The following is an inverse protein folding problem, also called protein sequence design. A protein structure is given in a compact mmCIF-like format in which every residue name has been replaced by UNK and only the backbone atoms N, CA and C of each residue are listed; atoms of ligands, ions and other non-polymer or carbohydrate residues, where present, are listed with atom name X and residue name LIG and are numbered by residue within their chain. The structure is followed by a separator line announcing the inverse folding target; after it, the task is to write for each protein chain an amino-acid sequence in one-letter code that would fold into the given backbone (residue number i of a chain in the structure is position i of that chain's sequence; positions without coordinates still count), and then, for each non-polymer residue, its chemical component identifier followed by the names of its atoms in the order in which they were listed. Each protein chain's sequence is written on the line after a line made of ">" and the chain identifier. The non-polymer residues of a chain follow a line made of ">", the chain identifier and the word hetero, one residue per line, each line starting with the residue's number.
data_IF_714683745619
#
_entry.id   IF_714683745619
#
_cell.length_a   1.000
_cell.length_b   1.000
_cell.length_c   1.000
_cell.angle_alpha   90.00
_cell.angle_beta   90.00
_cell.angle_gamma   90.00
#
_symmetry.space_group_name_H-M   'P 1'
#
loop_
_entity.id
_entity.type
_entity.pdbx_description
1 polymer ?
#
# COMPACT_ATOMS: atom_id res chain seq x y z
N UNK A 1 17.49 5.94 5.22
CA UNK A 1 16.42 5.96 6.10
C UNK A 1 15.13 6.68 6.23
N UNK A 2 13.96 5.78 6.24
CA UNK A 2 12.67 6.71 6.18
C UNK A 2 12.32 7.14 7.80
N UNK A 3 11.71 8.55 7.36
CA UNK A 3 11.03 9.26 8.93
C UNK A 3 9.90 9.11 8.80
N UNK A 4 9.06 8.80 9.69
CA UNK A 4 7.73 9.32 9.76
C UNK A 4 7.20 10.11 9.34
N UNK A 5 6.02 11.01 8.28
CA UNK A 5 5.55 11.72 7.83
C UNK A 5 4.67 12.42 8.61
N UNK A 6 4.19 11.87 10.09
CA UNK A 6 3.25 12.58 10.72
C UNK A 6 3.90 13.00 12.28
N UNK A 7 5.38 12.23 12.81
CA UNK A 7 6.14 12.71 14.23
C UNK A 7 7.58 12.80 13.83
N UNK A 8 7.83 12.96 12.31
CA UNK A 8 9.36 13.23 12.36
C UNK A 8 10.22 11.66 13.00
N UNK A 9 10.00 10.93 13.83
CA UNK A 9 10.74 10.02 14.05
C UNK A 9 11.37 8.99 13.25
N UNK A 10 12.32 8.16 13.24
CA UNK A 10 12.94 7.30 12.32
C UNK A 10 11.70 5.80 12.43
N UNK A 11 11.86 5.49 11.16
CA UNK A 11 10.69 4.08 10.69
C UNK A 11 11.30 2.81 10.66
N UNK A 12 11.03 1.34 11.11
CA UNK A 12 11.54 0.57 10.75
C UNK A 12 11.12 -0.06 9.69
N UNK A 13 12.47 -0.63 8.84
CA UNK A 13 12.41 -1.44 7.45
C UNK A 13 11.68 -2.78 7.59
N UNK A 14 10.56 -3.06 6.59
CA UNK A 14 10.58 -4.39 7.05
C UNK A 14 9.59 -4.81 5.52
N UNK A 15 8.75 -5.96 5.49
CA UNK A 15 8.32 -6.44 4.39
C UNK A 15 6.93 -6.77 4.73
N UNK A 16 5.45 -6.97 4.14
CA UNK A 16 4.33 -7.84 4.21
C UNK A 16 4.70 -8.98 3.55
N UNK A 17 4.27 -10.15 4.35
CA UNK A 17 4.06 -11.14 3.82
C UNK A 17 2.91 -11.65 3.92
N UNK A 18 2.24 -12.31 2.68
CA UNK A 18 1.36 -13.28 2.87
C UNK A 18 1.56 -14.73 2.34
N UNK A 19 0.78 -15.22 2.83
CA UNK A 19 0.91 -17.17 3.22
C UNK A 19 0.73 -17.71 1.80
N UNK A 20 -0.45 -16.65 1.13
CA UNK A 20 -0.84 -17.27 -0.11
C UNK A 20 -0.49 -15.98 -1.37
N UNK A 21 -0.43 -16.68 -2.39
CA UNK A 21 -0.48 -15.93 -3.82
C UNK A 21 -1.50 -15.16 -3.92
N UNK A 22 -2.02 -14.05 -2.98
CA UNK A 22 -2.86 -13.04 -3.31
C UNK A 22 -2.78 -12.00 -3.36
N UNK A 23 -3.30 -10.67 -4.66
CA UNK A 23 -2.97 -9.73 -4.51
C UNK A 23 -3.41 -8.58 -3.46
N UNK A 24 -2.45 -7.68 -3.30
CA UNK A 24 -3.32 -6.50 -2.45
C UNK A 24 -3.45 -5.41 -3.07
N UNK A 25 -4.95 -4.85 -2.64
CA UNK A 25 -5.28 -3.88 -3.61
C UNK A 25 -6.09 -2.98 -2.33
N UNK A 26 -6.11 -2.17 -2.52
CA UNK A 26 -6.52 -0.96 -1.68
C UNK A 26 -7.55 -0.01 -2.60
N UNK A 27 -8.48 0.28 -2.33
CA UNK A 27 -9.62 1.03 -2.46
C UNK A 27 -9.92 2.45 -1.99
N UNK A 28 -10.32 3.55 -2.58
CA UNK A 28 -10.68 4.79 -2.09
C UNK A 28 -11.80 5.07 -1.67
N UNK A 29 -12.25 4.83 -0.38
CA UNK A 29 -13.65 5.24 0.17
C UNK A 29 -14.32 3.93 0.30
N UNK A 30 -13.43 2.83 0.23
CA UNK A 30 -14.44 1.66 0.56
C UNK A 30 -14.60 1.28 2.10
N UNK A 31 -16.14 0.77 1.71
CA UNK A 31 -17.24 -0.01 3.06
C UNK A 31 -17.01 -1.27 3.28
N UNK A 32 -17.10 -1.75 1.64
CA UNK A 32 -17.11 -3.44 1.22
C UNK A 32 -16.24 -4.24 1.01
N UNK A 33 -16.44 -5.33 0.75
CA UNK A 33 -15.36 -6.22 0.29
C UNK A 33 -15.78 -6.38 -1.19
N UNK A 34 -14.86 -5.82 -2.39
CA UNK A 34 -15.39 -5.75 -3.82
C UNK A 34 -14.47 -7.24 -4.04
N UNK A 35 -15.46 -8.01 -5.09
CA UNK A 35 -15.23 -9.28 -5.80
C UNK A 35 -14.32 -9.37 -7.09
N UNK A 36 -14.09 -7.60 -7.56
CA UNK A 36 -13.44 -7.49 -9.11
C UNK A 36 -12.58 -6.27 -8.67
N UNK A 37 -11.71 -6.15 -9.09
CA UNK A 37 -10.74 -4.75 -8.80
C UNK A 37 -11.37 -3.54 -9.24
N UNK A 38 -11.88 -2.28 -8.63
CA UNK A 38 -12.67 -1.67 -8.70
C UNK A 38 -11.45 -0.39 -9.91
N UNK A 39 -12.18 0.37 -10.29
CA UNK A 39 -11.89 1.71 -11.46
C UNK A 39 -10.20 1.95 -10.53
N UNK A 40 -10.66 2.57 -9.36
CA UNK A 40 -9.47 3.48 -9.11
C UNK A 40 -9.14 2.82 -7.75
N UNK A 41 -8.65 1.48 -7.93
CA UNK A 41 -7.90 0.77 -6.85
C UNK A 41 -6.25 0.46 -6.90
N UNK A 42 -5.36 0.79 -5.39
CA UNK A 42 -3.90 0.64 -6.03
C UNK A 42 -3.45 -0.99 -5.72
N UNK A 43 -3.24 -1.30 -6.67
CA UNK A 43 -2.46 -2.76 -6.19
C UNK A 43 -0.84 -2.25 -5.58
N UNK A 44 -0.92 -2.40 -4.28
CA UNK A 44 0.28 -2.61 -3.24
C UNK A 44 0.90 -3.39 -3.34
N UNK A 45 0.36 -5.22 -3.89
CA UNK A 45 1.31 -6.09 -4.05
C UNK A 45 0.56 -7.05 -5.06
N UNK A 46 1.64 -6.53 -6.09
CA UNK A 46 1.75 -8.53 -7.34
C UNK A 46 2.27 -9.11 -6.92
N UNK A 47 1.00 -10.37 -7.00
CA UNK A 47 2.01 -11.66 -6.41
C UNK A 47 2.64 -12.51 -7.64
N UNK A 48 2.21 -11.85 -9.27
CA UNK A 48 3.13 -12.54 -10.43
C UNK A 48 4.03 -11.58 -10.81
N UNK A 49 4.33 -10.42 -10.09
CA UNK A 49 5.91 -10.04 -10.51
C UNK A 49 6.72 -10.40 -9.28
N UNK A 50 6.51 -10.85 -8.26
CA UNK A 50 7.52 -11.38 -7.67
C UNK A 50 7.88 -9.71 -6.90
N UNK A 51 7.44 -8.77 -7.34
CA UNK A 51 7.69 -7.37 -6.69
C UNK A 51 6.91 -7.14 -5.15
N UNK A 52 7.94 -6.64 -4.03
CA UNK A 52 7.49 -7.12 -2.52
C UNK A 52 7.50 -5.36 -2.71
N UNK A 53 6.62 -4.68 -2.01
CA UNK A 53 6.46 -3.28 -1.58
C UNK A 53 7.54 -2.95 -0.86
N UNK A 54 8.48 -1.90 -0.61
CA UNK A 54 9.13 -1.61 0.96
C UNK A 54 8.43 -0.29 1.68
N UNK A 55 8.25 -1.69 2.76
CA UNK A 55 7.58 -0.87 3.87
C UNK A 55 8.06 -0.53 5.19
N UNK A 56 7.41 0.55 5.59
CA UNK A 56 8.21 0.72 7.33
C UNK A 56 6.95 1.12 7.85
N UNK A 57 7.93 0.59 9.47
CA UNK A 57 6.72 0.70 10.31
C UNK A 57 7.33 1.87 11.33
N UNK A 58 6.60 3.12 11.63
CA UNK A 58 6.63 3.92 12.98
C UNK A 58 5.95 3.10 14.14
N UNK A 59 6.76 2.74 15.14
CA UNK A 59 5.94 1.95 16.04
C UNK A 59 5.25 2.87 16.95
N UNK A 60 6.00 4.40 17.37
CA UNK A 60 5.09 5.09 17.92
C UNK A 60 3.49 5.81 17.33
N UNK A 61 3.80 5.73 16.29
CA UNK A 61 2.42 6.40 15.56
C UNK A 61 1.50 5.38 15.28
N UNK A 62 2.14 3.94 15.58
CA UNK A 62 1.53 2.79 14.73
C UNK A 62 0.81 3.01 13.19
N UNK A 63 1.77 3.13 12.25
CA UNK A 63 1.64 3.52 11.27
C UNK A 63 2.70 2.80 10.13
N UNK A 64 2.03 2.48 9.06
CA UNK A 64 2.90 1.64 8.32
C UNK A 64 2.78 2.39 6.95
N UNK A 65 3.74 2.53 6.52
CA UNK A 65 4.06 3.43 4.86
C UNK A 65 4.55 2.55 3.79
N UNK A 66 4.17 2.20 2.62
CA UNK A 66 4.65 1.30 1.87
C UNK A 66 4.55 2.13 0.68
N UNK A 67 5.81 1.62 -0.38
CA UNK A 67 6.33 1.87 -1.80
C UNK A 67 5.01 1.37 -2.40
N UNK A 68 4.25 1.85 -3.33
CA UNK A 68 3.47 1.40 -4.79
C UNK A 68 3.58 1.11 -6.21
N UNK A 69 4.25 -0.14 -6.38
CA UNK A 69 5.07 -0.69 -7.84
C UNK A 69 4.40 0.34 -8.98
N UNK A 70 2.74 0.16 -8.92
CA UNK A 70 1.92 0.49 -9.48
C UNK A 70 1.04 1.62 -9.40
N UNK A 71 1.08 3.01 -10.31
CA UNK A 71 0.34 3.78 -9.91
C UNK A 71 -1.18 3.54 -10.25
N UNK A 72 -1.91 3.75 -9.07
CA UNK A 72 -3.67 3.68 -9.46
C UNK A 72 -4.08 4.23 -11.02
N UNK A 73 -4.94 4.09 -10.99
CA UNK A 73 -5.34 3.99 -12.69
C UNK A 73 -6.22 5.38 -11.79
N UNK A 74 -5.97 6.60 -11.54
CA UNK A 74 -7.04 7.76 -11.19
C UNK A 74 -6.82 8.43 -12.54
N UNK A 75 -8.30 8.23 -13.06
CA UNK A 75 -8.32 9.34 -13.52
C UNK A 75 -8.75 10.48 -12.68
N UNK A 76 -7.51 10.87 -12.24
CA UNK A 76 -7.87 12.69 -12.18
C UNK A 76 -8.18 13.43 -12.80
N UNK A 77 -9.53 13.57 -13.22
CA UNK A 77 -10.03 14.69 -13.65
C UNK A 77 -10.12 15.47 -12.21
N UNK A 78 -9.14 16.41 -12.38
CA UNK A 78 -8.62 17.30 -10.48
C UNK A 78 -9.17 18.59 -11.76
N UNK A 79 -10.45 18.71 -11.30
CA UNK A 79 -11.84 19.77 -11.78
C UNK A 79 -10.91 21.10 -10.51
#
# INVERSE_FOLDING_TARGET
>A
MMECPYCGRPMKAGRIDTVKPVNMEWYPEDKESFLEKAENSITIKNTYQFERPAAWLCFHCHKLVMDVPERANFRFTED
#
